data_IF_429108574565
#
_entry.id   IF_429108574565
#
_cell.length_a   1.000
_cell.length_b   1.000
_cell.length_c   1.000
_cell.angle_alpha   90.00
_cell.angle_beta   90.00
_cell.angle_gamma   90.00
#
_symmetry.space_group_name_H-M   'P 1'
#
loop_
_entity.id
_entity.type
_entity.pdbx_description
1 polymer ?
#
# COMPACT_ATOMS: atom_id res chain seq x y z
N UNK A 1 2.52 -4.31 12.02
CA UNK A 1 1.69 -3.67 10.59
C UNK A 1 0.66 -4.32 10.87
N UNK A 2 -0.88 -3.63 10.17
CA UNK A 2 -2.30 -4.06 10.40
C UNK A 2 -2.31 -4.36 9.08
N UNK A 3 -3.03 -5.97 9.24
CA UNK A 3 -3.22 -6.69 8.02
C UNK A 3 -4.83 -6.80 7.80
N UNK A 4 -5.18 -6.63 6.40
CA UNK A 4 -6.71 -6.27 6.01
C UNK A 4 -6.98 -7.58 5.15
N UNK A 5 -8.25 -8.23 4.95
CA UNK A 5 -8.11 -8.90 4.10
C UNK A 5 -9.65 -7.97 3.14
N UNK A 6 -9.81 -8.58 1.85
CA UNK A 6 -10.78 -7.67 1.09
C UNK A 6 -12.00 -8.32 1.37
N UNK A 7 -13.00 -7.07 1.44
CA UNK A 7 -14.44 -7.23 1.61
C UNK A 7 -14.87 -6.51 3.08
N UNK A 8 -13.73 -6.18 3.81
CA UNK A 8 -13.86 -5.19 4.83
C UNK A 8 -14.63 -3.67 4.45
N UNK A 9 -15.81 -3.60 5.34
CA UNK A 9 -15.93 -2.26 4.72
C UNK A 9 -15.33 -1.02 5.34
N UNK A 10 -14.53 -0.37 4.73
CA UNK A 10 -13.63 1.13 5.71
C UNK A 10 -14.14 1.63 6.30
N UNK A 11 -15.54 2.16 6.68
CA UNK A 11 -16.00 2.88 7.65
C UNK A 11 -16.10 2.46 9.07
N UNK A 12 -15.71 1.24 8.70
CA UNK A 12 -15.69 0.24 10.06
C UNK A 12 -14.21 0.62 10.93
N UNK A 13 -12.97 0.72 9.98
CA UNK A 13 -12.28 1.20 10.50
C UNK A 13 -11.84 2.29 11.02
N UNK A 14 -12.62 3.16 10.94
CA UNK A 14 -12.51 4.46 11.15
C UNK A 14 -13.07 4.72 12.64
N UNK A 15 -12.58 5.58 13.58
CA UNK A 15 -11.16 5.43 14.15
C UNK A 15 -10.76 4.43 15.12
N UNK A 16 -10.40 3.10 14.38
CA UNK A 16 -10.24 2.04 15.51
C UNK A 16 -8.65 2.80 16.24
N UNK A 17 -8.60 2.55 17.46
CA UNK A 17 -8.06 3.32 18.75
C UNK A 17 -6.57 3.12 18.38
N UNK A 18 -5.72 3.81 17.47
CA UNK A 18 -4.50 3.55 17.37
C UNK A 18 -3.86 3.08 18.41
N UNK A 19 -3.47 2.06 18.14
CA UNK A 19 -2.72 1.08 18.27
C UNK A 19 -1.17 1.74 18.22
N UNK A 20 -0.74 2.39 19.12
CA UNK A 20 0.29 3.06 19.98
C UNK A 20 1.64 1.77 20.24
N UNK A 21 2.11 0.70 19.47
CA UNK A 21 3.14 0.05 19.57
C UNK A 21 3.84 0.85 19.86
N UNK A 22 4.96 1.11 20.63
CA UNK A 22 6.07 1.89 21.43
C UNK A 22 7.25 1.60 20.60
N UNK A 23 7.04 0.35 19.71
CA UNK A 23 8.07 0.32 18.69
C UNK A 23 7.48 0.28 17.15
N UNK A 24 8.27 0.80 16.35
CA UNK A 24 8.32 1.14 15.13
C UNK A 24 7.75 0.55 14.11
N UNK A 25 7.14 -0.48 14.24
CA UNK A 25 5.90 -1.68 13.85
C UNK A 25 4.60 -1.41 13.45
N UNK A 26 4.20 -0.20 13.69
CA UNK A 26 2.92 0.31 13.25
C UNK A 26 2.75 1.10 12.14
N UNK A 27 3.41 1.23 11.34
CA UNK A 27 3.99 2.38 10.16
C UNK A 27 3.39 1.12 8.83
N UNK A 28 3.46 -0.09 9.07
CA UNK A 28 2.95 -1.04 8.03
C UNK A 28 1.76 -1.34 7.95
N UNK A 29 1.09 -1.53 6.19
CA UNK A 29 -0.01 -2.08 6.21
C UNK A 29 -0.41 -2.77 5.32
N UNK A 30 -0.99 -4.06 5.38
CA UNK A 30 -0.88 -4.96 4.11
C UNK A 30 -2.55 -5.33 3.73
N UNK A 31 -2.74 -5.16 2.75
CA UNK A 31 -3.59 -5.43 2.02
C UNK A 31 -3.95 -6.39 1.05
N UNK A 32 -4.64 -8.04 1.71
CA UNK A 32 -4.31 -8.98 0.92
C UNK A 32 -5.27 -8.91 -0.01
N UNK A 33 -5.60 -9.77 -1.28
CA UNK A 33 -6.14 -9.70 -2.16
C UNK A 33 -6.81 -8.74 -3.03
N UNK A 34 -6.04 -7.74 -3.39
CA UNK A 34 -6.44 -6.46 -3.88
C UNK A 34 -6.06 -6.80 -5.32
N UNK A 35 -7.22 -6.49 -6.31
CA UNK A 35 -7.29 -7.04 -7.47
C UNK A 35 -7.57 -5.60 -7.97
N UNK A 36 -7.62 -5.24 -9.46
CA UNK A 36 -7.67 -3.74 -10.30
C UNK A 36 -9.25 -3.49 -10.22
N UNK A 37 -10.52 -4.12 -9.46
CA UNK A 37 -11.91 -3.79 -9.40
C UNK A 37 -11.51 -3.56 -7.67
N UNK A 38 -10.71 -3.64 -6.93
CA UNK A 38 -10.56 -3.32 -5.42
C UNK A 38 -9.37 -2.24 -5.19
N UNK A 39 -9.15 -1.10 -6.31
CA UNK A 39 -8.19 -0.28 -5.78
C UNK A 39 -9.07 0.75 -4.88
N UNK A 40 -9.86 1.38 -5.31
CA UNK A 40 -10.64 2.39 -4.43
C UNK A 40 -11.42 1.88 -3.47
N UNK A 41 -11.39 0.72 -2.93
CA UNK A 41 -11.40 0.04 -1.66
C UNK A 41 -10.08 -0.15 -0.92
N UNK A 42 -9.23 -0.60 -1.61
CA UNK A 42 -7.76 -0.58 -1.32
C UNK A 42 -7.09 0.79 -0.53
N UNK A 43 -7.33 1.88 -1.40
CA UNK A 43 -7.20 3.28 -1.41
C UNK A 43 -8.11 3.89 0.34
N UNK A 44 -9.35 3.82 0.23
CA UNK A 44 -10.42 3.80 1.09
C UNK A 44 -9.93 3.19 2.68
N UNK A 45 -9.40 2.05 2.72
CA UNK A 45 -8.84 1.18 3.83
C UNK A 45 -7.40 2.31 4.15
N UNK A 46 -6.35 2.06 3.39
CA UNK A 46 -5.38 2.76 3.87
C UNK A 46 -5.77 4.05 3.95
N UNK A 47 -6.31 4.89 3.89
CA UNK A 47 -6.67 6.28 4.42
C UNK A 47 -7.54 6.24 5.50
N UNK A 48 -8.30 4.80 5.78
CA UNK A 48 -8.94 4.67 7.24
C UNK A 48 -8.13 4.39 8.28
N UNK A 49 -7.00 3.53 8.06
CA UNK A 49 -6.29 3.40 8.90
C UNK A 49 -4.71 4.13 9.00
N UNK A 50 -4.67 5.15 8.70
CA UNK A 50 -3.39 6.17 8.33
C UNK A 50 -3.67 6.63 9.95
N UNK A 51 -1.77 6.38 10.02
CA UNK A 51 -1.04 6.37 11.38
C UNK A 51 -1.49 7.92 11.86
N UNK A 52 -1.23 8.18 13.11
CA UNK A 52 -1.52 9.43 14.21
C UNK A 52 -0.54 10.68 13.56
N UNK A 53 1.37 10.26 12.81
CA UNK A 53 1.99 11.15 12.21
C UNK A 53 1.86 11.26 11.06
N UNK A 54 1.02 10.67 10.36
CA UNK A 54 0.21 11.05 9.19
C UNK A 54 1.10 10.13 8.27
N UNK A 55 1.59 9.37 8.42
CA UNK A 55 2.70 8.77 7.41
C UNK A 55 2.94 7.16 7.91
N UNK A 56 2.64 6.17 6.09
CA UNK A 56 3.36 4.70 6.85
C UNK A 56 4.46 4.57 6.45
N UNK A 57 5.42 4.04 7.35
CA UNK A 57 6.62 3.57 6.67
C UNK A 57 6.45 2.46 5.57
N UNK A 58 5.39 1.70 5.83
CA UNK A 58 5.18 1.01 4.16
C UNK A 58 3.67 0.51 3.83
N UNK A 59 3.36 0.16 2.68
CA UNK A 59 2.20 -0.19 2.23
C UNK A 59 2.44 -1.60 1.31
N UNK A 60 2.08 -2.66 2.04
CA UNK A 60 1.96 -3.65 1.15
C UNK A 60 0.95 -4.98 0.62
N UNK A 61 0.81 -5.33 -0.67
CA UNK A 61 -0.28 -5.63 -1.40
C UNK A 61 0.24 -6.97 -1.23
N UNK A 62 -0.24 -7.88 -0.65
CA UNK A 62 0.07 -9.14 -0.56
C UNK A 62 -0.97 -10.13 -1.12
N UNK A 63 -0.98 -11.22 -2.35
CA UNK A 63 -1.86 -11.98 -3.08
C UNK A 63 -2.55 -10.87 -4.06
N UNK A 64 -1.51 -9.73 -4.52
CA UNK A 64 -2.34 -8.62 -5.70
C UNK A 64 -2.38 -9.27 -6.78
N UNK A 65 -3.15 -9.08 -7.74
CA UNK A 65 -3.12 -9.69 -9.07
C UNK A 65 -3.35 -7.79 -10.18
N UNK A 66 -2.81 -6.88 -9.37
CA UNK A 66 -2.93 -5.71 -9.74
C UNK A 66 -1.90 -5.51 -11.07
N UNK A 67 -2.91 -4.79 -12.21
CA UNK A 67 -1.77 -4.89 -13.38
C UNK A 67 -1.36 -3.42 -13.51
N UNK A 68 -0.56 -3.33 -13.94
CA UNK A 68 0.86 -2.01 -14.01
C UNK A 68 -0.28 -0.83 -14.03
N UNK A 69 -1.21 -0.35 -15.08
CA UNK A 69 -1.99 1.09 -14.70
C UNK A 69 -2.96 1.15 -13.68
N UNK A 70 -3.34 -0.21 -13.11
CA UNK A 70 -4.41 0.16 -11.84
C UNK A 70 -3.17 -0.08 -10.80
N UNK A 71 -2.20 -0.08 -10.40
CA UNK A 71 -1.09 0.32 -9.50
C UNK A 71 -0.90 1.95 -9.80
N UNK A 72 -0.98 2.13 -10.74
CA UNK A 72 -0.22 3.56 -11.26
C UNK A 72 -1.60 4.49 -10.39
N UNK A 73 -2.59 3.85 -10.93
CA UNK A 73 -3.84 5.08 -10.76
C UNK A 73 -4.39 4.86 -9.19
N UNK A 74 -3.54 3.80 -8.19
CA UNK A 74 -3.72 3.83 -7.17
C UNK A 74 -2.57 4.56 -6.38
N UNK A 75 -1.23 4.37 -6.62
CA UNK A 75 -0.22 5.88 -6.28
C UNK A 75 -1.00 7.27 -6.86
N UNK A 76 -2.12 7.68 -7.71
CA UNK A 76 -2.10 8.49 -7.78
C UNK A 76 -3.61 9.13 -7.27
N UNK A 77 -4.26 8.19 -6.49
CA UNK A 77 -5.56 8.16 -5.92
C UNK A 77 -4.25 8.37 -4.44
N UNK A 78 -3.81 7.60 -4.06
CA UNK A 78 -3.33 7.45 -2.57
C UNK A 78 -2.68 9.01 -2.30
N UNK A 79 -2.39 9.57 -3.25
CA UNK A 79 -1.64 11.50 -3.45
C UNK A 79 -2.68 12.31 -3.43
N UNK A 80 -3.40 12.04 -3.78
CA UNK A 80 -4.90 12.93 -3.78
C UNK A 80 -5.23 13.21 -2.03
N UNK A 81 -5.66 11.66 -1.97
CA UNK A 81 -5.96 11.45 -0.29
C UNK A 81 -5.11 11.83 0.54
N UNK A 82 -3.88 12.49 -0.10
CA UNK A 82 -2.63 12.59 1.03
C UNK A 82 -2.17 11.57 1.79
N UNK A 83 -2.17 10.74 1.00
CA UNK A 83 -1.16 9.89 2.16
C UNK A 83 0.01 9.74 2.01
N UNK A 84 0.57 9.57 2.69
CA UNK A 84 2.11 10.27 3.18
C UNK A 84 3.28 8.43 3.58
N UNK A 85 3.87 8.28 2.69
CA UNK A 85 5.16 7.10 2.96
C UNK A 85 6.29 7.43 3.27
N UNK A 86 7.40 7.53 4.34
CA UNK A 86 8.65 8.18 4.59
C UNK A 86 9.33 7.44 3.65
N UNK A 87 10.11 9.01 3.35
CA UNK A 87 11.32 8.54 2.57
C UNK A 87 12.26 7.33 2.16
N UNK A 88 12.17 6.33 3.17
CA UNK A 88 12.46 5.16 2.72
C UNK A 88 11.90 4.48 3.01
N UNK A 89 10.44 4.57 2.94
CA UNK A 89 9.38 3.10 3.29
C UNK A 89 9.45 2.60 1.54
N UNK A 90 8.09 1.91 1.62
CA UNK A 90 8.22 1.37 0.48
C UNK A 90 6.61 1.17 0.06
N UNK A 91 6.35 1.11 -1.19
CA UNK A 91 5.14 0.09 -1.95
C UNK A 91 5.59 -1.14 -2.48
N UNK A 92 5.09 -2.16 -1.61
CA UNK A 92 5.35 -3.49 -2.08
C UNK A 92 4.03 -4.34 -2.94
N UNK A 93 4.28 -4.81 -4.29
CA UNK A 93 3.37 -5.72 -4.61
C UNK A 93 3.94 -6.85 -5.09
N UNK A 94 3.23 -7.81 -4.22
CA UNK A 94 3.06 -8.91 -5.01
C UNK A 94 2.05 -8.97 -6.16
N UNK A 95 2.93 -9.19 -7.39
CA UNK A 95 1.73 -9.11 -8.80
C UNK A 95 3.11 -10.18 -9.86
N UNK A 96 2.42 -10.83 -10.25
CA UNK A 96 2.54 -11.69 -11.60
C UNK A 96 2.58 -11.13 -13.26
N UNK A 97 1.59 -10.00 -13.06
CA UNK A 97 1.15 -9.64 -14.39
C UNK A 97 2.21 -8.39 -14.78
N UNK A 98 2.75 -7.60 -13.49
CA UNK A 98 4.03 -6.62 -13.89
C UNK A 98 4.91 -7.41 -14.49
N UNK A 99 5.50 -6.65 -15.99
CA UNK A 99 6.45 -6.77 -16.65
C UNK A 99 7.53 -5.91 -16.13
N UNK A 100 8.83 -6.25 -16.49
CA UNK A 100 10.03 -5.45 -16.21
C UNK A 100 10.22 -4.02 -16.74
N UNK A 101 9.60 -3.80 -17.74
CA UNK A 101 9.83 -2.06 -18.32
C UNK A 101 8.39 -1.81 -17.44
N UNK A 102 7.25 -2.18 -16.95
CA UNK A 102 5.92 -1.75 -16.07
C UNK A 102 6.75 -1.68 -15.10
N UNK A 103 7.74 -2.64 -14.57
CA UNK A 103 8.36 -2.35 -13.09
C UNK A 103 8.82 -1.14 -12.65
N UNK A 104 9.43 -0.69 -13.86
CA UNK A 104 10.74 0.44 -13.95
C UNK A 104 9.96 1.74 -14.38
N UNK A 105 8.84 1.91 -14.69
CA UNK A 105 8.38 2.85 -14.95
C UNK A 105 7.44 3.32 -13.74
N UNK A 106 6.50 1.93 -13.02
CA UNK A 106 6.30 2.17 -11.50
C UNK A 106 7.13 2.55 -10.49
N UNK A 107 8.56 2.68 -10.44
CA UNK A 107 9.27 3.09 -9.69
C UNK A 107 9.69 4.54 -9.79
N UNK A 108 9.67 4.59 -10.99
CA UNK A 108 10.06 6.37 -11.52
C UNK A 108 8.65 6.81 -10.71
N UNK A 109 7.19 6.78 -11.26
CA UNK A 109 6.28 6.98 -10.78
C UNK A 109 5.99 7.17 -9.45
N UNK A 110 6.10 6.06 -8.90
CA UNK A 110 5.70 6.24 -6.93
C UNK A 110 6.84 6.83 -6.09
N UNK A 111 7.92 7.22 -6.93
CA UNK A 111 9.22 7.85 -6.30
C UNK A 111 8.75 8.95 -6.61
N UNK A 112 8.18 9.69 -7.64
CA UNK A 112 7.64 11.28 -7.89
C UNK A 112 6.52 11.79 -7.42
N UNK A 113 5.73 10.61 -6.83
CA UNK A 113 4.02 11.22 -6.10
C UNK A 113 4.26 10.93 -5.26
N UNK A 114 5.06 9.86 -4.73
CA UNK A 114 4.43 9.34 -3.00
C UNK A 114 5.76 9.69 -2.34
N UNK A 115 7.03 10.06 -2.96
CA UNK A 115 8.47 10.10 -2.46
C UNK A 115 8.90 9.06 -1.89
N UNK A 116 8.42 7.50 -2.30
CA UNK A 116 8.69 6.31 -1.69
C UNK A 116 9.24 4.84 -2.65
N UNK A 117 9.87 4.47 -2.51
CA UNK A 117 10.42 3.01 -3.31
C UNK A 117 9.17 2.52 -3.70
N UNK A 118 9.66 1.72 -4.49
CA UNK A 118 8.25 0.67 -5.61
C UNK A 118 8.99 -0.61 -5.73
N UNK A 119 8.73 -1.44 -5.10
CA UNK A 119 9.31 -3.22 -5.07
C UNK A 119 7.95 -4.34 -5.55
N UNK A 120 8.32 -4.53 -6.90
CA UNK A 120 7.71 -5.84 -7.42
C UNK A 120 8.12 -7.11 -6.83
N UNK A 121 7.81 -7.67 -5.71
CA UNK A 121 7.89 -9.11 -4.86
C UNK A 121 7.66 -10.06 -4.89
N UNK A 122 7.74 -11.40 -4.55
CA UNK A 122 6.86 -12.41 -4.78
C UNK A 122 6.40 -12.43 -3.29
N UNK A 123 5.28 -13.26 -2.97
CA UNK A 123 4.27 -13.04 -1.72
C UNK A 123 4.59 -13.30 -0.76
N UNK A 124 6.01 -14.42 -0.84
CA UNK A 124 6.43 -14.95 0.66
C UNK A 124 7.54 -13.82 1.80
N UNK A 125 8.17 -12.79 0.19
CA UNK A 125 9.25 -11.62 0.79
C UNK A 125 8.30 -10.45 1.41
N UNK A 126 6.97 -10.22 1.37
CA UNK A 126 6.16 -9.64 1.23
C UNK A 126 6.39 -9.57 3.53
N UNK A 127 6.11 -10.98 3.82
CA UNK A 127 5.83 -11.19 4.89
C UNK A 127 7.08 -11.32 6.00
N UNK A 128 8.35 -11.40 5.02
CA UNK A 128 9.37 -11.55 6.23
C UNK A 128 10.22 -10.36 6.18
N UNK A 129 9.86 -9.13 5.89
CA UNK A 129 10.35 -7.20 6.04
C UNK A 129 9.87 -6.60 7.06
#
# INVERSE_FOLDING_TARGET
>A
GIHVVAGINPDLLRPLPYIDLKYKECGSVFLSGVGDKDIDWACEVIRALLPKDGRYYSILLPRSNLSAPKAKEMVSILKEKQVMIYKRGFLKLASLTINKKEEVDLKHFTRKELGCEFHRVDESSIWRG
#
